data_IF_721913296928
#
_entry.id   IF_721913296928
#
_cell.length_a   1.000
_cell.length_b   1.000
_cell.length_c   1.000
_cell.angle_alpha   90.00
_cell.angle_beta   90.00
_cell.angle_gamma   90.00
#
_symmetry.space_group_name_H-M   'P 1'
#
loop_
_entity.id
_entity.type
_entity.pdbx_description
1 polymer ?
#
# COMPACT_ATOMS: atom_id res chain seq x y z
N UNK A 1 -27.92 -75.66 52.12
CA UNK A 1 -26.85 -75.60 52.34
C UNK A 1 -25.86 -76.43 51.68
N UNK A 2 -25.09 -75.67 50.28
CA UNK A 2 -24.12 -74.76 49.87
C UNK A 2 -22.51 -75.48 50.68
N UNK A 3 -22.68 -75.72 49.03
CA UNK A 3 -20.77 -75.35 48.98
C UNK A 3 -19.70 -75.54 49.54
N UNK A 4 -18.28 -75.59 49.04
CA UNK A 4 -17.60 -75.77 48.12
C UNK A 4 -16.49 -76.40 48.06
N UNK A 5 -16.36 -76.67 46.81
CA UNK A 5 -14.25 -76.91 46.62
C UNK A 5 -13.54 -77.72 47.01
N UNK A 6 -12.67 -78.41 46.65
CA UNK A 6 -11.26 -78.84 46.58
C UNK A 6 -11.40 -79.79 45.19
N UNK A 7 -10.75 -79.56 44.57
CA UNK A 7 -9.12 -79.32 43.92
C UNK A 7 -9.48 -79.05 42.65
N UNK A 8 -7.93 -77.92 42.42
CA UNK A 8 -6.81 -78.39 42.11
C UNK A 8 -5.71 -78.19 41.98
N UNK A 9 -4.42 -79.48 42.22
CA UNK A 9 -2.84 -79.42 42.18
C UNK A 9 -3.10 -79.18 40.93
N UNK A 10 -1.40 -78.70 40.83
CA UNK A 10 -0.31 -78.30 39.40
C UNK A 10 -1.03 -78.19 38.21
N UNK A 11 -0.46 -76.24 37.99
CA UNK A 11 -0.29 -76.17 36.56
C UNK A 11 1.39 -75.47 36.60
N UNK A 12 2.28 -76.36 36.12
CA UNK A 12 3.56 -76.02 35.51
C UNK A 12 3.21 -74.50 35.11
N UNK A 13 3.73 -73.65 35.83
CA UNK A 13 3.99 -72.13 35.32
C UNK A 13 5.20 -72.01 34.18
N UNK A 14 5.54 -73.07 33.52
CA UNK A 14 6.49 -73.06 32.87
C UNK A 14 6.71 -72.83 31.15
N UNK A 15 5.12 -72.74 30.21
CA UNK A 15 5.10 -73.04 29.07
C UNK A 15 4.86 -71.73 28.16
N UNK A 16 5.03 -70.66 29.20
CA UNK A 16 4.27 -69.47 27.82
C UNK A 16 5.33 -68.65 27.45
N UNK A 17 7.09 -68.37 27.80
CA UNK A 17 8.27 -67.87 28.02
C UNK A 17 8.46 -68.36 25.45
N UNK A 18 8.66 -69.78 25.81
CA UNK A 18 9.58 -70.11 25.13
C UNK A 18 7.77 -70.35 24.13
N UNK A 19 6.70 -70.52 23.73
CA UNK A 19 6.09 -70.34 22.58
C UNK A 19 5.54 -69.02 22.29
N UNK A 20 6.09 -67.33 22.90
CA UNK A 20 6.11 -66.52 22.01
C UNK A 20 7.52 -66.17 21.43
N UNK A 21 8.76 -67.25 21.93
CA UNK A 21 10.25 -66.64 21.43
C UNK A 21 10.40 -67.89 19.85
N UNK A 22 9.15 -68.69 19.58
CA UNK A 22 9.61 -69.79 18.55
C UNK A 22 8.03 -69.58 17.10
N UNK A 23 7.41 -68.41 17.31
CA UNK A 23 6.48 -67.73 16.85
C UNK A 23 7.61 -67.16 15.46
N UNK A 24 8.31 -67.96 14.45
CA UNK A 24 9.41 -67.42 13.18
C UNK A 24 7.71 -66.34 12.48
N UNK A 25 8.30 -65.11 11.97
CA UNK A 25 7.42 -64.33 11.27
C UNK A 25 7.49 -65.11 10.10
N UNK A 26 6.31 -65.46 9.67
CA UNK A 26 5.79 -66.08 8.63
C UNK A 26 5.31 -64.69 7.49
N UNK A 27 6.71 -64.09 7.32
CA UNK A 27 7.07 -62.76 6.36
C UNK A 27 5.94 -63.68 5.10
N UNK A 28 4.57 -63.16 4.96
CA UNK A 28 3.96 -63.14 3.75
C UNK A 28 4.77 -62.31 2.66
N UNK A 29 5.10 -62.38 1.57
CA UNK A 29 5.42 -61.39 0.29
C UNK A 29 5.05 -59.75 0.09
N UNK A 30 3.86 -60.44 0.09
CA UNK A 30 2.88 -59.11 0.41
C UNK A 30 2.81 -58.17 1.12
N UNK A 31 3.00 -58.89 2.59
CA UNK A 31 3.15 -57.98 3.82
C UNK A 31 4.55 -57.17 3.90
N UNK A 32 5.11 -57.33 3.35
CA UNK A 32 6.79 -56.80 3.19
C UNK A 32 6.64 -55.62 2.11
N UNK A 33 6.12 -55.89 1.46
CA UNK A 33 6.10 -55.21 0.21
C UNK A 33 4.89 -53.71 1.06
N UNK A 34 4.27 -54.27 1.88
CA UNK A 34 3.43 -52.97 2.05
C UNK A 34 3.64 -52.42 3.25
N UNK A 35 4.27 -53.20 4.28
CA UNK A 35 5.69 -52.55 5.43
C UNK A 35 6.56 -51.74 4.69
N UNK A 36 7.24 -52.02 3.62
CA UNK A 36 7.87 -50.76 2.69
C UNK A 36 7.42 -49.38 1.89
N UNK A 37 6.13 -49.59 1.69
CA UNK A 37 5.58 -48.92 0.74
C UNK A 37 4.88 -47.78 1.94
N UNK A 38 4.59 -48.74 3.36
CA UNK A 38 4.25 -47.67 4.24
C UNK A 38 5.50 -46.46 5.23
N UNK A 39 6.80 -46.96 5.15
CA UNK A 39 7.59 -46.88 5.68
C UNK A 39 8.01 -45.76 4.53
N UNK A 40 8.06 -46.00 3.01
CA UNK A 40 8.51 -44.51 2.35
C UNK A 40 7.00 -43.46 2.05
N UNK A 41 5.84 -43.97 2.74
CA UNK A 41 4.94 -42.59 2.61
C UNK A 41 5.32 -42.10 3.86
N UNK A 42 6.01 -42.49 4.86
CA UNK A 42 5.94 -41.79 6.31
C UNK A 42 7.01 -41.07 6.19
N UNK A 43 8.02 -41.17 5.72
CA UNK A 43 9.33 -40.94 5.11
C UNK A 43 9.04 -39.12 4.28
N UNK A 44 8.49 -39.33 3.34
CA UNK A 44 7.50 -38.66 2.02
C UNK A 44 7.12 -37.65 2.89
N UNK A 45 5.81 -37.97 3.95
CA UNK A 45 5.21 -37.27 4.56
C UNK A 45 5.42 -36.10 5.40
N UNK A 46 6.94 -36.98 6.01
CA UNK A 46 7.64 -36.04 7.01
C UNK A 46 8.38 -34.78 6.15
N UNK A 47 8.94 -35.23 5.06
CA UNK A 47 9.46 -34.40 4.07
C UNK A 47 9.16 -33.41 3.62
N UNK A 48 7.69 -33.59 3.33
CA UNK A 48 6.94 -32.70 2.75
C UNK A 48 6.52 -31.74 3.73
N UNK A 49 6.44 -32.50 5.16
CA UNK A 49 5.83 -31.33 6.40
C UNK A 49 6.96 -30.68 6.65
N UNK A 50 8.22 -31.08 6.84
CA UNK A 50 9.33 -30.02 7.27
C UNK A 50 9.20 -29.09 6.13
N UNK A 51 9.41 -29.48 4.90
CA UNK A 51 9.24 -28.10 3.49
C UNK A 51 8.07 -27.13 4.05
N UNK A 52 6.96 -27.66 4.11
CA UNK A 52 5.94 -27.29 4.73
C UNK A 52 5.92 -26.14 5.77
N UNK A 53 6.16 -26.44 6.66
CA UNK A 53 6.77 -25.63 8.26
C UNK A 53 7.68 -24.81 7.58
N UNK A 54 9.08 -24.71 7.00
CA UNK A 54 10.09 -24.04 6.68
C UNK A 54 9.17 -22.78 6.16
N UNK A 55 8.98 -23.04 5.24
CA UNK A 55 8.07 -21.98 4.25
C UNK A 55 6.77 -21.36 4.39
N UNK A 56 6.34 -21.68 6.17
CA UNK A 56 5.86 -21.05 6.58
C UNK A 56 6.10 -20.25 7.82
N UNK A 57 7.18 -20.54 8.41
CA UNK A 57 7.92 -19.94 9.27
C UNK A 57 9.24 -18.93 8.19
N UNK A 58 9.54 -19.08 7.19
CA UNK A 58 10.48 -18.21 6.25
C UNK A 58 9.12 -16.61 6.10
N UNK A 59 8.41 -17.40 5.55
CA UNK A 59 7.00 -16.24 5.20
C UNK A 59 6.79 -15.41 6.63
N UNK A 60 6.32 -16.20 8.07
CA UNK A 60 6.12 -15.35 8.97
C UNK A 60 7.23 -14.26 9.44
N UNK A 61 8.55 -14.97 9.44
CA UNK A 61 9.70 -13.58 9.79
C UNK A 61 9.82 -12.67 8.80
N UNK A 62 9.11 -13.34 7.63
CA UNK A 62 9.67 -12.09 6.28
C UNK A 62 8.54 -11.14 6.87
N UNK A 63 7.28 -11.43 6.84
CA UNK A 63 5.83 -10.75 7.30
C UNK A 63 6.32 -9.95 8.41
N UNK A 64 6.58 -9.86 9.33
CA UNK A 64 7.19 -9.13 10.55
C UNK A 64 8.22 -8.43 10.43
N UNK A 65 8.98 -8.99 9.76
CA UNK A 65 10.25 -7.88 8.89
C UNK A 65 9.82 -6.39 8.08
N UNK A 66 9.18 -7.12 7.52
CA UNK A 66 8.11 -6.31 6.35
C UNK A 66 7.49 -5.14 7.24
N UNK A 67 6.30 -5.60 8.42
CA UNK A 67 5.30 -4.91 9.34
C UNK A 67 6.35 -3.56 10.13
N UNK A 68 7.40 -4.27 10.85
CA UNK A 68 8.34 -3.02 11.08
C UNK A 68 9.04 -2.02 10.09
N UNK A 69 9.23 -2.35 9.12
CA UNK A 69 10.14 -1.26 7.87
C UNK A 69 9.39 -0.58 7.78
N UNK A 70 10.35 0.98 7.70
CA UNK A 70 8.96 1.68 7.07
C UNK A 70 10.28 2.98 6.30
N UNK A 71 11.14 2.85 6.45
CA UNK A 71 12.67 3.61 5.94
C UNK A 71 13.44 3.10 4.69
N UNK A 72 13.96 3.60 3.85
CA UNK A 72 13.96 2.67 2.68
C UNK A 72 15.81 1.58 2.78
N UNK A 73 16.15 1.90 3.88
CA UNK A 73 17.01 0.67 4.82
C UNK A 73 16.55 -0.56 4.71
N UNK A 74 15.94 -0.04 6.25
CA UNK A 74 14.43 -1.09 6.21
C UNK A 74 14.06 -1.80 5.33
N UNK A 75 13.41 -1.44 4.41
CA UNK A 75 12.81 -2.09 3.66
C UNK A 75 13.78 -2.89 2.40
N UNK A 76 14.67 -2.09 1.67
CA UNK A 76 16.28 -2.73 1.20
C UNK A 76 16.26 -3.88 2.16
N UNK A 77 16.38 -3.89 3.56
CA UNK A 77 16.93 -5.06 4.25
C UNK A 77 16.15 -6.66 4.10
N UNK A 78 14.76 -5.84 4.23
CA UNK A 78 13.57 -6.97 4.01
C UNK A 78 13.63 -7.88 2.83
N UNK A 79 14.05 -6.94 1.34
CA UNK A 79 14.23 -7.57 -0.01
C UNK A 79 15.57 -8.26 0.26
N UNK A 80 16.34 -7.95 0.80
CA UNK A 80 18.17 -8.66 0.79
C UNK A 80 17.76 -9.67 1.86
N UNK A 81 17.25 -9.76 2.85
CA UNK A 81 16.86 -10.82 3.96
C UNK A 81 16.24 -11.81 3.51
N UNK A 82 15.09 -11.43 3.08
CA UNK A 82 13.99 -12.51 2.92
C UNK A 82 13.38 -12.47 0.77
N UNK A 83 14.77 -13.04 0.06
CA UNK A 83 14.77 -12.74 -1.59
C UNK A 83 12.72 -13.17 -2.04
N UNK A 84 12.56 -13.38 -2.69
CA UNK A 84 11.64 -14.47 -3.39
C UNK A 84 10.05 -14.57 -2.32
N UNK A 85 10.25 -13.88 -1.40
CA UNK A 85 8.90 -13.88 -0.36
C UNK A 85 7.56 -12.71 -0.59
N UNK A 86 6.55 -13.22 -0.50
CA UNK A 86 5.71 -11.78 -0.48
C UNK A 86 5.49 -10.72 0.49
N UNK A 87 6.37 -10.62 1.25
CA UNK A 87 7.13 -9.50 1.83
C UNK A 87 8.11 -8.83 1.36
N UNK A 88 9.19 -9.42 0.75
CA UNK A 88 9.97 -9.02 -0.11
C UNK A 88 9.49 -8.23 -1.10
N UNK A 89 8.20 -8.76 -2.06
CA UNK A 89 7.68 -7.89 -3.05
C UNK A 89 6.94 -7.01 -2.57
N UNK A 90 6.22 -6.98 -1.61
CA UNK A 90 5.47 -5.74 -0.73
C UNK A 90 6.58 -4.64 -0.08
N UNK A 91 7.55 -4.55 0.44
CA UNK A 91 9.00 -4.47 0.52
C UNK A 91 9.22 -3.31 -0.98
N UNK A 92 9.41 -4.02 -2.36
CA UNK A 92 9.78 -3.32 -3.96
C UNK A 92 8.98 -2.37 -3.60
N UNK A 93 7.61 -2.58 -3.15
CA UNK A 93 6.62 -1.49 -3.58
C UNK A 93 6.62 -0.59 -3.03
N UNK A 94 6.93 -0.47 -1.70
CA UNK A 94 6.62 0.48 -0.44
C UNK A 94 8.35 0.96 -0.77
N UNK A 95 9.22 0.88 -1.08
CA UNK A 95 10.45 1.45 -1.13
C UNK A 95 10.76 2.10 -2.42
N UNK A 96 10.19 1.73 -3.66
CA UNK A 96 9.43 2.25 -4.66
C UNK A 96 9.32 3.75 -4.37
N UNK A 97 7.28 3.58 -3.63
CA UNK A 97 6.72 4.91 -3.14
C UNK A 97 7.57 5.96 -2.51
N UNK A 98 8.59 5.05 -1.30
CA UNK A 98 9.57 6.52 -0.71
C UNK A 98 10.27 6.51 -1.70
N UNK A 99 10.62 5.94 -2.86
CA UNK A 99 11.91 6.37 -3.28
C UNK A 99 11.48 7.57 -4.29
N UNK A 100 10.22 7.48 -4.71
CA UNK A 100 9.59 8.56 -5.62
C UNK A 100 9.12 9.93 -5.06
N UNK A 101 8.96 9.63 -3.67
CA UNK A 101 8.93 10.88 -2.73
C UNK A 101 10.24 11.58 -2.34
N UNK A 102 11.26 10.91 -1.90
CA UNK A 102 12.33 11.42 -2.08
C UNK A 102 12.72 11.91 -3.24
N UNK A 103 12.42 12.54 -4.37
CA UNK A 103 12.82 12.76 -5.49
C UNK A 103 13.65 12.30 -6.49
N UNK A 104 13.50 10.50 -5.98
CA UNK A 104 14.04 9.44 -6.78
C UNK A 104 13.77 8.67 -7.31
N UNK A 105 12.80 9.37 -8.91
CA UNK A 105 12.18 8.56 -9.63
C UNK A 105 12.96 7.29 -10.52
N UNK A 106 13.92 7.50 -10.62
CA UNK A 106 14.96 6.67 -11.59
C UNK A 106 15.20 5.55 -10.86
N UNK A 107 15.25 5.30 -9.41
CA UNK A 107 15.67 4.58 -8.51
C UNK A 107 14.39 3.87 -8.13
N UNK A 108 13.16 4.77 -7.65
CA UNK A 108 11.80 4.05 -8.20
C UNK A 108 11.24 3.27 -9.25
N UNK A 109 11.71 3.96 -10.34
CA UNK A 109 11.43 2.83 -11.39
C UNK A 109 11.98 1.28 -11.45
N UNK A 110 13.20 1.52 -11.21
CA UNK A 110 14.32 0.68 -11.12
C UNK A 110 13.83 -0.78 -10.07
N UNK A 111 13.30 -0.38 -8.88
CA UNK A 111 12.65 -0.63 -7.74
C UNK A 111 11.38 -1.72 -8.53
N UNK A 112 10.77 -0.39 -8.90
CA UNK A 112 9.49 -1.70 -9.82
C UNK A 112 9.41 -2.91 -10.50
N UNK A 113 10.49 -2.03 -11.51
CA UNK A 113 10.97 -2.89 -12.52
C UNK A 113 11.66 -4.80 -11.73
N UNK A 114 12.27 -4.56 -11.13
CA UNK A 114 12.86 -5.46 -9.94
C UNK A 114 11.92 -6.11 -9.86
N UNK A 115 10.80 -5.83 -9.10
CA UNK A 115 9.52 -5.93 -8.75
C UNK A 115 8.20 -6.62 -9.25
N UNK A 116 8.18 -6.17 -10.62
CA UNK A 116 7.85 -6.83 -11.70
C UNK A 116 8.20 -8.11 -12.30
N UNK A 117 9.57 -8.20 -12.68
CA UNK A 117 10.58 -9.12 -13.08
C UNK A 117 10.58 -10.74 -12.50
N UNK A 118 10.82 -10.11 -11.27
CA UNK A 118 10.74 -11.06 -9.99
C UNK A 118 9.51 -11.80 -9.59
N UNK A 119 8.65 -10.31 -9.45
CA UNK A 119 7.07 -11.23 -8.59
C UNK A 119 6.28 -11.65 -9.84
N UNK A 120 6.19 -11.80 -10.64
CA UNK A 120 5.33 -11.99 -11.97
C UNK A 120 3.88 -12.34 -11.61
N UNK A 121 3.70 -13.31 -10.58
CA UNK A 121 2.27 -13.53 -9.99
C UNK A 121 1.98 -12.82 -8.82
N UNK A 122 2.22 -11.90 -8.10
CA UNK A 122 1.78 -11.44 -7.14
C UNK A 122 0.68 -10.07 -7.45
N UNK A 123 -0.15 -10.06 -6.70
CA UNK A 123 -1.23 -9.36 -6.63
C UNK A 123 -1.10 -7.98 -6.95
N UNK A 124 0.32 -7.70 -6.77
CA UNK A 124 0.22 -5.61 -7.00
C UNK A 124 0.81 -5.38 -8.18
N UNK A 125 1.64 -6.73 -8.85
CA UNK A 125 2.09 -6.41 -10.01
C UNK A 125 1.11 -5.54 -11.16
N UNK A 126 -0.55 -5.42 -11.52
CA UNK A 126 -0.90 -4.26 -11.78
C UNK A 126 -1.08 -3.22 -11.31
N UNK A 127 -1.07 -2.72 -10.39
CA UNK A 127 -0.65 -1.80 -9.38
C UNK A 127 0.53 -0.98 -9.79
N UNK A 128 1.86 -1.69 -9.70
CA UNK A 128 3.08 -1.57 -10.26
C UNK A 128 3.41 -0.87 -11.43
N UNK A 129 2.73 -1.61 -12.04
CA UNK A 129 2.59 -0.96 -13.49
C UNK A 129 1.71 0.22 -13.59
N UNK A 130 0.68 0.06 -13.26
CA UNK A 130 0.33 1.86 -12.67
C UNK A 130 1.28 2.85 -12.51
N UNK A 131 1.71 2.36 -11.25
CA UNK A 131 2.65 3.30 -10.29
C UNK A 131 4.52 3.97 -10.94
N UNK A 132 4.47 2.71 -12.08
CA UNK A 132 5.50 3.19 -12.88
C UNK A 132 5.15 3.69 -14.01
N UNK A 133 4.21 3.95 -14.88
CA UNK A 133 3.72 4.77 -15.55
C UNK A 133 3.52 6.31 -15.12
N UNK A 134 2.81 6.22 -13.98
CA UNK A 134 2.49 7.65 -13.46
C UNK A 134 4.01 8.02 -12.79
N UNK A 135 5.17 7.71 -12.78
CA UNK A 135 6.02 8.13 -12.08
C UNK A 135 7.01 8.50 -13.53
N UNK A 136 7.07 7.45 -14.68
CA UNK A 136 7.37 7.81 -15.43
C UNK A 136 6.84 9.32 -16.66
N UNK A 137 5.33 9.18 -16.26
CA UNK A 137 4.81 10.96 -16.46
C UNK A 137 5.50 11.55 -16.07
N UNK A 138 5.40 11.87 -14.78
CA UNK A 138 5.99 12.82 -14.04
C UNK A 138 7.21 13.49 -14.48
N UNK A 139 8.22 11.77 -14.71
CA UNK A 139 9.41 12.77 -15.86
C UNK A 139 9.32 13.31 -17.00
N UNK A 140 7.85 13.30 -17.22
CA UNK A 140 7.75 13.71 -18.84
C UNK A 140 8.33 12.80 -20.04
N UNK A 141 8.32 11.65 -19.61
CA UNK A 141 8.86 9.96 -20.27
C UNK A 141 7.26 9.73 -20.80
N UNK A 142 6.34 10.29 -21.30
CA UNK A 142 4.75 10.20 -22.17
C UNK A 142 5.63 8.92 -22.85
N UNK A 143 6.26 8.85 -23.82
CA UNK A 143 6.00 7.14 -24.55
C UNK A 143 6.31 6.17 -23.52
N UNK A 144 7.02 6.39 -22.75
CA UNK A 144 7.39 4.78 -21.79
C UNK A 144 6.27 4.61 -20.79
N UNK A 145 5.87 5.61 -20.22
CA UNK A 145 4.44 5.27 -19.24
C UNK A 145 3.24 5.01 -20.57
N UNK A 146 3.14 5.05 -21.59
CA UNK A 146 1.78 4.50 -22.47
C UNK A 146 2.52 3.04 -22.91
N UNK A 147 3.66 2.67 -22.96
CA UNK A 147 4.08 1.81 -23.15
C UNK A 147 4.14 0.66 -21.86
N UNK A 148 4.27 1.36 -20.83
CA UNK A 148 4.19 0.65 -19.13
C UNK A 148 2.31 -0.18 -19.33
N UNK A 149 1.94 0.89 -19.65
CA UNK A 149 0.14 0.76 -19.50
C UNK A 149 -0.21 -0.37 -20.87
N UNK A 150 0.58 -0.01 -22.10
CA UNK A 150 0.51 -1.67 -22.45
C UNK A 150 0.48 -2.24 -22.41
N UNK A 151 1.75 -2.70 -21.67
CA UNK A 151 1.88 -3.89 -20.93
C UNK A 151 0.84 -4.17 -19.65
N UNK A 152 0.25 -3.46 -18.85
CA UNK A 152 -0.53 -3.54 -18.38
C UNK A 152 -1.99 -4.33 -18.80
N UNK A 153 -2.06 -3.37 -19.96
CA UNK A 153 -3.60 -3.94 -21.01
C UNK A 153 -3.57 -5.36 -21.01
N UNK A 154 -2.19 -5.60 -21.96
CA UNK A 154 -2.08 -6.94 -22.59
C UNK A 154 -2.14 -8.67 -21.14
N UNK A 155 -1.49 -7.73 -20.32
CA UNK A 155 -1.63 -9.11 -19.14
C UNK A 155 -2.42 -8.93 -17.95
N UNK A 156 -3.14 -7.60 -18.09
CA UNK A 156 -3.94 -7.30 -16.53
C UNK A 156 -5.22 -6.36 -17.13
N UNK A 157 -6.00 -6.40 -18.58
CA UNK A 157 -6.50 -5.29 -18.89
C UNK A 157 -8.12 -5.76 -18.15
N UNK A 158 -8.09 -7.26 -17.57
CA UNK A 158 -9.33 -7.77 -17.03
C UNK A 158 -9.84 -7.67 -15.71
N UNK A 159 -8.49 -7.03 -15.12
CA UNK A 159 -8.26 -6.83 -13.70
C UNK A 159 -9.13 -5.82 -13.07
N UNK A 160 -9.34 -5.40 -11.63
CA UNK A 160 -10.12 -4.84 -11.04
C UNK A 160 -9.64 -3.12 -10.88
N UNK A 161 -8.22 -3.06 -11.28
CA UNK A 161 -7.48 -1.98 -11.55
C UNK A 161 -7.96 -1.14 -13.50
N UNK A 162 -8.45 -2.23 -13.97
CA UNK A 162 -8.40 -1.79 -15.31
C UNK A 162 -9.01 -0.42 -15.74
N UNK A 163 -10.09 -0.13 -14.96
CA UNK A 163 -10.64 1.32 -14.76
C UNK A 163 -9.20 2.79 -14.46
N UNK A 164 -9.06 1.87 -13.27
CA UNK A 164 -7.81 3.10 -12.87
C UNK A 164 -6.68 3.15 -13.69
N UNK A 165 -5.80 2.15 -14.62
CA UNK A 165 -5.03 2.02 -15.34
C UNK A 165 -5.71 3.33 -16.84
N UNK A 166 -7.04 3.07 -17.03
CA UNK A 166 -7.22 3.74 -17.92
C UNK A 166 -7.63 5.34 -17.21
N UNK A 167 -8.13 5.40 -16.40
CA UNK A 167 -7.86 6.89 -15.77
C UNK A 167 -6.41 7.54 -15.90
N UNK A 168 -5.13 7.03 -15.35
CA UNK A 168 -4.18 6.80 -15.81
C UNK A 168 -3.38 7.29 -17.41
N UNK A 169 -3.92 6.73 -18.17
CA UNK A 169 -3.70 6.58 -19.07
C UNK A 169 -4.48 8.28 -19.67
N UNK A 170 -5.37 8.80 -19.40
CA UNK A 170 -6.03 9.35 -19.52
C UNK A 170 -5.32 10.97 -19.37
N UNK A 171 -5.04 10.51 -18.00
CA UNK A 171 -4.14 12.01 -17.64
C UNK A 171 -3.18 12.39 -17.90
N UNK A 172 -2.10 11.11 -18.08
CA UNK A 172 -1.24 11.28 -18.88
C UNK A 172 -1.01 11.76 -20.75
N UNK A 173 -2.08 11.41 -21.08
CA UNK A 173 -2.57 11.86 -22.77
C UNK A 173 -3.02 13.19 -22.63
N UNK A 174 -3.70 13.16 -21.60
CA UNK A 174 -4.20 14.97 -21.16
C UNK A 174 -2.66 15.77 -20.75
N UNK A 175 -2.33 15.31 -20.50
CA UNK A 175 -0.99 16.11 -20.02
C UNK A 175 -0.14 16.25 -21.01
N UNK A 176 0.04 15.30 -21.92
CA UNK A 176 0.59 15.60 -22.98
C UNK A 176 -0.06 16.52 -24.40
N UNK A 177 -1.07 16.99 -24.13
CA UNK A 177 -2.05 17.81 -24.82
C UNK A 177 -2.75 16.91 -25.91
N UNK A 178 -3.02 15.93 -25.61
CA UNK A 178 -3.58 14.87 -26.80
C UNK A 178 -4.90 14.89 -26.35
N UNK A 179 -6.10 15.98 -26.16
CA UNK A 179 -7.23 15.91 -25.43
C UNK A 179 -7.90 14.69 -25.89
N UNK A 180 -7.94 14.56 -27.51
CA UNK A 180 -9.42 14.03 -28.09
C UNK A 180 -8.54 12.60 -27.43
N UNK A 181 -7.79 11.93 -27.63
CA UNK A 181 -7.20 10.79 -27.10
C UNK A 181 -7.36 10.39 -25.62
N UNK A 182 -7.19 11.59 -24.80
CA UNK A 182 -7.49 11.33 -23.39
C UNK A 182 -9.06 11.03 -22.60
N UNK A 183 -9.65 11.77 -24.17
CA UNK A 183 -11.34 11.82 -23.81
C UNK A 183 -11.44 10.12 -24.38
N UNK A 184 -11.19 9.54 -25.15
CA UNK A 184 -11.60 8.28 -25.43
C UNK A 184 -11.19 7.60 -25.01
N UNK A 185 -10.21 7.75 -24.13
CA UNK A 185 -9.35 6.61 -22.85
C UNK A 185 -10.70 7.05 -21.68
N UNK A 186 -10.74 7.82 -21.36
CA UNK A 186 -12.00 8.14 -20.06
C UNK A 186 -13.15 7.76 -20.60
N UNK A 187 -13.39 7.65 -21.76
CA UNK A 187 -14.87 6.80 -22.11
C UNK A 187 -14.90 5.67 -21.88
N UNK A 188 -13.78 4.49 -22.08
CA UNK A 188 -13.66 3.36 -21.56
C UNK A 188 -14.54 3.49 -20.19
N UNK A 189 -14.04 4.12 -19.09
CA UNK A 189 -14.03 3.35 -18.05
C UNK A 189 -15.89 3.43 -17.56
N UNK A 190 -16.34 2.50 -17.08
CA UNK A 190 -17.49 2.18 -17.54
C UNK A 190 -18.17 2.93 -15.82
N UNK A 191 -19.22 3.50 -16.42
CA UNK A 191 -20.49 4.35 -15.66
C UNK A 191 -20.68 3.75 -14.09
N UNK A 192 -20.68 2.58 -13.64
CA UNK A 192 -20.91 1.74 -12.94
C UNK A 192 -19.71 1.50 -11.64
N UNK A 193 -18.47 2.06 -12.47
CA UNK A 193 -17.35 1.79 -12.31
C UNK A 193 -17.26 2.77 -10.05
N UNK A 194 -16.36 2.23 -9.37
CA UNK A 194 -15.68 3.20 -8.17
C UNK A 194 -15.34 4.46 -8.31
N UNK A 195 -14.96 4.38 -9.48
CA UNK A 195 -14.24 6.05 -10.00
C UNK A 195 -14.85 6.75 -11.00
N UNK A 196 -16.21 6.39 -11.22
CA UNK A 196 -17.35 7.04 -12.22
C UNK A 196 -16.85 8.70 -12.40
N UNK A 197 -17.01 8.67 -11.19
CA UNK A 197 -17.02 10.40 -10.40
C UNK A 197 -15.34 11.32 -10.81
N UNK A 198 -14.70 10.64 -10.69
CA UNK A 198 -13.23 10.89 -11.51
C UNK A 198 -13.67 10.98 -12.59
N UNK A 199 -14.17 10.27 -13.50
CA UNK A 199 -13.82 10.07 -15.28
C UNK A 199 -15.18 11.24 -15.10
N UNK A 200 -15.91 11.43 -14.56
CA UNK A 200 -17.29 12.55 -15.24
C UNK A 200 -16.41 13.75 -14.87
N UNK A 201 -15.70 13.86 -13.93
CA UNK A 201 -14.96 15.21 -13.84
C UNK A 201 -13.88 15.74 -14.64
N UNK A 202 -13.04 14.56 -14.66
CA UNK A 202 -12.04 14.82 -16.17
C UNK A 202 -12.53 15.36 -17.49
N UNK A 203 -13.70 14.31 -18.11
CA UNK A 203 -14.70 14.68 -18.83
C UNK A 203 -15.00 15.85 -18.72
N UNK A 204 -15.83 16.94 -17.67
CA UNK A 204 -15.86 18.14 -17.67
C UNK A 204 -14.98 18.84 -17.98
N UNK A 205 -14.07 19.01 -17.41
CA UNK A 205 -13.03 20.05 -17.52
C UNK A 205 -11.90 19.50 -18.87
N UNK A 206 -12.17 18.37 -19.74
CA UNK A 206 -12.04 18.22 -21.51
C UNK A 206 -12.64 19.09 -21.98
N UNK A 207 -14.21 19.31 -21.81
CA UNK A 207 -15.02 20.03 -22.40
C UNK A 207 -15.09 21.06 -22.19
N UNK A 208 -14.52 21.95 -21.28
CA UNK A 208 -14.73 23.56 -20.79
C UNK A 208 -13.88 23.92 -21.83
N UNK A 209 -15.55 24.94 -22.80
CA UNK A 209 -14.93 26.18 -23.54
C UNK A 209 -15.20 27.15 -22.68
N UNK A 210 -13.95 28.08 -22.36
CA UNK A 210 -14.17 29.42 -21.66
C UNK A 210 -15.25 30.41 -22.21
N UNK A 211 -16.29 30.84 -21.23
CA UNK A 211 -16.68 32.19 -21.63
C UNK A 211 -16.42 33.11 -22.17
N UNK A 212 -16.59 33.41 -23.87
CA UNK A 212 -16.12 35.05 -24.52
C UNK A 212 -16.57 35.64 -23.59
N UNK A 213 -15.52 36.34 -23.11
CA UNK A 213 -15.57 37.27 -22.49
C UNK A 213 -16.66 38.52 -23.73
N UNK A 214 -17.73 38.74 -22.83
CA UNK A 214 -18.17 40.25 -24.00
C UNK A 214 -17.48 41.19 -23.59
N UNK A 215 -16.70 41.97 -23.92
CA UNK A 215 -16.37 43.37 -23.76
C UNK A 215 -17.18 44.10 -24.04
N UNK A 216 -17.51 45.05 -22.61
CA UNK A 216 -18.87 45.76 -22.55
C UNK A 216 -18.60 46.60 -23.42
N UNK A 217 -20.07 46.95 -24.39
CA UNK A 217 -20.52 47.55 -25.74
C UNK A 217 -19.67 49.15 -25.47
N UNK A 218 -19.09 49.92 -25.88
CA UNK A 218 -18.86 50.85 -25.83
C UNK A 218 -19.56 51.91 -25.53
N UNK A 219 -19.23 52.64 -23.78
CA UNK A 219 -20.83 53.63 -23.71
C UNK A 219 -20.99 54.55 -24.87
N UNK A 220 -22.19 54.88 -24.91
CA UNK A 220 -22.52 55.83 -26.24
C UNK A 220 -21.90 56.94 -25.39
N UNK A 221 -21.10 57.79 -26.19
CA UNK A 221 -20.35 58.74 -26.39
C UNK A 221 -21.74 60.25 -25.58
N UNK A 222 -21.98 60.33 -24.24
CA UNK A 222 -23.05 60.98 -24.11
C UNK A 222 -22.26 62.65 -24.72
N UNK A 223 -23.10 62.95 -25.43
CA UNK A 223 -22.63 64.42 -26.16
C UNK A 223 -23.22 65.01 -25.16
N UNK A 224 -22.45 66.45 -25.46
CA UNK A 224 -22.33 67.45 -24.40
C UNK A 224 -23.29 68.57 -24.09
N UNK A 225 -23.24 68.71 -22.41
CA UNK A 225 -24.12 70.07 -22.45
C UNK A 225 -23.78 70.57 -20.99
N UNK A 226 -23.17 71.54 -21.36
CA UNK A 226 -22.77 72.55 -20.64
C UNK A 226 -23.78 74.20 -20.81
N UNK A 227 -23.95 74.92 -20.12
CA UNK A 227 -23.37 75.36 -18.21
C UNK A 227 -24.50 75.72 -17.40
N UNK A 228 -24.87 75.82 -16.49
CA UNK A 228 -25.43 76.81 -15.41
C UNK A 228 -25.16 76.71 -13.91
N UNK A 229 -24.15 77.37 -13.99
CA UNK A 229 -23.83 78.39 -12.12
C UNK A 229 -24.97 78.89 -11.46
N UNK A 230 -25.29 78.68 -10.46
CA UNK A 230 -24.81 79.08 -9.39
C UNK A 230 -25.51 78.80 -8.21
N UNK A 231 -25.00 78.20 -6.93
CA UNK A 231 -24.71 79.16 -5.56
C UNK A 231 -24.10 78.62 -4.60
N UNK A 232 -23.09 78.46 -4.27
CA UNK A 232 -22.24 78.53 -2.68
C UNK A 232 -22.60 79.34 -1.96
N UNK A 233 -22.39 79.09 -0.40
CA UNK A 233 -21.54 78.11 0.32
C UNK A 233 -22.08 77.72 1.41
N UNK A 234 -21.10 77.01 2.53
CA UNK A 234 -20.78 77.01 3.37
C UNK A 234 -20.10 76.43 4.67
N UNK A 235 -18.52 75.96 4.48
CA UNK A 235 -17.89 75.05 5.42
C UNK A 235 -17.00 75.69 5.75
N UNK A 236 -17.14 76.28 7.13
CA UNK A 236 -16.26 77.12 8.27
C UNK A 236 -14.86 76.53 8.11
N UNK A 237 -13.81 76.62 8.10
CA UNK A 237 -12.79 76.63 9.10
C UNK A 237 -12.45 75.39 9.35
N UNK A 238 -10.95 74.92 9.20
CA UNK A 238 -10.36 73.94 10.38
C UNK A 238 -9.74 74.97 10.84
N UNK A 239 -9.34 74.24 12.71
CA UNK A 239 -8.02 74.28 12.76
C UNK A 239 -7.29 72.99 12.99
N UNK A 240 -5.55 72.55 12.89
CA UNK A 240 -5.61 71.04 13.02
C UNK A 240 -5.36 71.28 14.59
N UNK A 241 -5.22 69.91 14.88
CA UNK A 241 -3.51 69.47 15.74
C UNK A 241 -4.19 68.19 16.47
N UNK A 242 -3.36 66.96 16.42
CA UNK A 242 -2.43 66.55 17.56
C UNK A 242 -3.44 65.11 18.30
N UNK A 243 -2.64 63.96 18.71
CA UNK A 243 -3.11 63.00 19.89
C UNK A 243 -4.02 61.71 19.28
N UNK A 244 -2.98 61.18 18.64
CA UNK A 244 -3.02 59.36 19.08
C UNK A 244 -3.25 59.16 20.39
N UNK A 245 -3.40 57.92 21.14
CA UNK A 245 -3.60 56.59 20.74
C UNK A 245 -5.01 55.92 20.58
N UNK A 246 -4.84 54.68 19.98
CA UNK A 246 -5.90 53.83 20.05
C UNK A 246 -5.94 52.65 21.29
N UNK A 247 -6.95 52.51 22.04
CA UNK A 247 -7.07 51.45 22.59
C UNK A 247 -8.65 51.53 22.91
N UNK A 248 -10.01 50.50 22.44
CA UNK A 248 -9.83 49.13 23.05
C UNK A 248 -10.99 48.17 22.93
N UNK A 249 -11.40 47.75 22.94
CA UNK A 249 -12.48 46.42 23.31
C UNK A 249 -12.74 46.09 21.41
N UNK A 250 -12.38 44.65 21.57
CA UNK A 250 -12.93 42.90 22.13
C UNK A 250 -13.57 42.73 21.07
N UNK A 251 -13.32 41.65 20.48
CA UNK A 251 -14.28 40.30 20.40
C UNK A 251 -13.39 38.82 20.50
N UNK A 252 -13.95 38.70 21.66
CA UNK A 252 -13.64 37.01 22.15
C UNK A 252 -13.36 36.41 21.19
N UNK A 253 -11.74 35.57 21.51
CA UNK A 253 -11.58 34.43 20.88
C UNK A 253 -11.35 33.27 22.04
N UNK A 254 -12.40 32.25 21.78
CA UNK A 254 -12.28 30.87 22.74
C UNK A 254 -11.44 29.91 22.09
N UNK A 255 -10.14 30.07 22.68
CA UNK A 255 -9.39 29.43 22.36
C UNK A 255 -9.26 27.97 23.48
N UNK A 256 -9.45 27.05 23.14
CA UNK A 256 -9.54 25.98 23.86
C UNK A 256 -7.92 25.35 23.78
N UNK A 257 -7.42 24.98 25.19
CA UNK A 257 -6.53 24.83 25.97
C UNK A 257 -5.59 23.76 25.30
N UNK A 258 -4.76 23.13 24.81
CA UNK A 258 -3.35 22.33 24.76
C UNK A 258 -2.60 22.22 25.99
N UNK A 259 -2.50 21.36 26.87
CA UNK A 259 -1.50 21.75 27.95
C UNK A 259 -0.40 20.34 27.25
N UNK A 260 0.44 21.24 27.21
CA UNK A 260 2.00 20.68 26.98
C UNK A 260 2.49 20.27 28.85
N UNK A 261 2.83 19.53 28.70
CA UNK A 261 3.70 18.78 30.02
C UNK A 261 5.02 18.87 30.09
N UNK A 262 5.61 19.84 30.15
CA UNK A 262 6.90 19.97 30.43
C UNK A 262 7.59 18.94 31.45
N UNK A 263 8.58 17.90 31.08
CA UNK A 263 9.58 17.34 32.49
C UNK A 263 11.11 17.10 31.05
N UNK A 264 11.81 17.69 31.38
CA UNK A 264 13.59 17.52 32.01
C UNK A 264 13.96 18.46 32.65
N UNK A 265 15.15 18.63 32.88
CA UNK A 265 17.12 18.04 32.71
C UNK A 265 17.31 17.08 33.86
N UNK A 266 18.40 16.59 33.79
CA UNK A 266 19.66 16.22 33.85
C UNK A 266 20.17 15.69 35.46
N UNK A 267 21.14 14.68 35.34
CA UNK A 267 22.53 13.98 35.71
C UNK A 267 22.62 14.20 37.36
N UNK A 268 23.19 13.07 37.68
CA UNK A 268 24.69 12.65 38.10
C UNK A 268 24.89 11.56 38.60
N UNK A 269 25.80 10.50 38.82
CA UNK A 269 26.75 9.84 39.07
C UNK A 269 26.75 9.14 39.56
N UNK A 270 27.59 7.57 39.34
CA UNK A 270 28.90 6.47 40.14
C UNK A 270 27.87 5.82 40.96
N UNK A 271 27.91 4.24 40.80
CA UNK A 271 28.87 3.74 41.63
C UNK A 271 28.66 2.57 41.44
N UNK A 272 29.29 1.67 41.38
CA UNK A 272 29.97 0.20 41.91
C UNK A 272 28.95 -1.06 42.01
N UNK A 273 28.62 -2.22 42.08
CA UNK A 273 28.70 -3.49 42.37
C UNK A 273 28.86 -4.18 43.68
N UNK A 274 28.69 -5.52 44.05
CA UNK A 274 27.87 -6.72 43.29
C UNK A 274 26.91 -7.69 43.93
N UNK A 275 27.04 -8.76 43.25
CA UNK A 275 27.07 -10.09 43.98
C UNK A 275 25.57 -10.83 44.97
N UNK A 276 25.04 -11.32 44.30
CA UNK A 276 24.76 -13.30 45.02
C UNK A 276 24.15 -13.49 44.14
#
# INVERSE_FOLDING_TARGET
MSTQNQLPSDTPIGSSLDEIAARKPAGDQHSRRLITGTIIALVFGIGISVIFVIKNQKAKAAAEAFGSASTNEELQAVVDNHPGSAAAGSALIALAANLAEDGKPAEAISTLDTFIADFQTHALVPQALISKATIQAAQNETDAAIATLDTFDANHGTSALAPLASLTRGDILKGAGKLEEAKAVYDLIPSDSLIAGQRDERLRFLNFTPPVEVEPAPEPVEEEATPAVEATPAFEAAPATDAAPAEEAAVEETTEEVVEETAEPAAEEAAATPVE
#
